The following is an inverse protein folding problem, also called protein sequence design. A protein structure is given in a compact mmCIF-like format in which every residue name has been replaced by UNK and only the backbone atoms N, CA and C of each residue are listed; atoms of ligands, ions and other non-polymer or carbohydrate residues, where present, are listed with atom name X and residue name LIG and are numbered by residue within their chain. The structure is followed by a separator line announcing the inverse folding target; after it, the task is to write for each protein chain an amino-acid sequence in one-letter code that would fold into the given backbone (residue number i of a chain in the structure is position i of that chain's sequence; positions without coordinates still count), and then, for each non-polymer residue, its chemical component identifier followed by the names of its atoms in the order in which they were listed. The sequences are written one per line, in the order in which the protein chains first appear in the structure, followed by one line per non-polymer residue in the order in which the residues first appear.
data_IF_282967725863
#
_entry.id   IF_282967725863
#
_cell.length_a   1.000
_cell.length_b   1.000
_cell.length_c   1.000
_cell.angle_alpha   90.00
_cell.angle_beta   90.00
_cell.angle_gamma   90.00
#
_symmetry.space_group_name_H-M   'P 1'
#
loop_
_entity.id
_entity.type
_entity.pdbx_description
1 polymer ?
#
# COMPACT_ATOMS: atom_id res chain seq x y z
N UNK A 1 8.69 -18.99 -31.63
CA UNK A 1 8.72 -19.04 -30.21
C UNK A 1 8.15 -18.27 -29.32
N UNK A 2 6.97 -18.37 -29.06
CA UNK A 2 6.14 -17.63 -28.17
C UNK A 2 6.23 -17.24 -26.66
N UNK A 3 7.36 -16.98 -26.27
CA UNK A 3 7.93 -16.90 -24.68
C UNK A 3 6.52 -16.43 -23.76
N UNK A 4 5.53 -17.66 -23.54
CA UNK A 4 4.55 -17.43 -22.90
C UNK A 4 5.23 -16.71 -21.29
N UNK A 5 5.29 -15.27 -21.11
CA UNK A 5 5.17 -14.91 -20.37
C UNK A 5 4.60 -15.50 -19.10
N UNK A 6 4.77 -16.76 -18.25
CA UNK A 6 4.29 -17.00 -17.33
C UNK A 6 4.46 -15.82 -15.97
N UNK A 7 3.89 -15.19 -16.14
CA UNK A 7 3.48 -14.21 -14.70
C UNK A 7 2.83 -15.14 -13.80
N UNK A 8 3.44 -15.07 -12.57
CA UNK A 8 2.90 -15.77 -11.53
C UNK A 8 1.84 -14.78 -10.17
N UNK A 9 0.98 -15.03 -11.37
CA UNK A 9 0.04 -13.91 -10.30
C UNK A 9 0.13 -14.28 -9.03
N UNK A 10 0.00 -15.77 -8.64
CA UNK A 10 0.11 -15.40 -7.12
C UNK A 10 1.13 -14.73 -6.37
N UNK A 11 2.28 -14.47 -6.85
CA UNK A 11 3.07 -14.04 -6.41
C UNK A 11 3.31 -12.06 -6.32
N UNK A 12 2.27 -11.57 -7.61
CA UNK A 12 1.72 -10.45 -7.72
C UNK A 12 0.84 -10.15 -6.96
N UNK A 13 -0.29 -11.19 -6.32
CA UNK A 13 -1.29 -11.01 -5.22
C UNK A 13 -0.79 -10.85 -3.95
N UNK A 14 -0.05 -12.09 -3.66
CA UNK A 14 0.82 -11.69 -2.37
C UNK A 14 1.81 -10.52 -1.79
N UNK A 15 2.36 -10.26 -3.11
CA UNK A 15 2.97 -8.75 -3.22
C UNK A 15 2.10 -7.38 -2.62
N UNK A 16 0.96 -7.90 -3.37
CA UNK A 16 -0.08 -6.68 -2.72
C UNK A 16 -0.44 -6.85 -1.13
N UNK A 17 -0.38 -8.28 -0.99
CA UNK A 17 -1.15 -8.53 0.55
C UNK A 17 -0.27 -8.23 1.28
N UNK A 18 1.24 -8.02 1.20
CA UNK A 18 2.14 -7.91 1.92
C UNK A 18 2.25 -6.26 2.16
N UNK A 19 2.52 -5.74 1.04
CA UNK A 19 2.19 -3.70 1.22
C UNK A 19 1.45 -3.61 1.90
N UNK A 20 -0.24 -4.05 1.82
CA UNK A 20 -1.73 -4.31 2.81
C UNK A 20 -1.30 -4.33 4.13
N UNK A 21 -0.39 -5.19 4.26
CA UNK A 21 -0.13 -5.49 5.88
C UNK A 21 0.95 -4.59 6.36
N UNK A 22 1.79 -4.42 5.70
CA UNK A 22 2.63 -3.50 6.18
C UNK A 22 2.17 -2.02 5.68
N UNK A 23 1.30 -1.38 5.39
CA UNK A 23 0.68 -0.03 5.69
C UNK A 23 -0.03 0.01 6.87
N UNK A 24 -0.74 -1.44 6.80
CA UNK A 24 -1.69 -1.03 8.68
C UNK A 24 -1.00 -1.26 9.50
N UNK A 25 0.19 -1.72 10.04
CA UNK A 25 1.35 -1.83 10.44
C UNK A 25 1.63 -0.32 10.57
N UNK A 26 2.26 0.09 9.88
CA UNK A 26 2.81 1.91 9.72
C UNK A 26 1.83 2.82 10.07
N UNK A 27 0.47 2.40 10.00
CA UNK A 27 -0.93 3.37 10.46
C UNK A 27 -0.56 3.18 11.88
N UNK A 28 -0.80 1.71 11.81
CA UNK A 28 -0.99 1.23 13.77
C UNK A 28 0.14 2.11 14.42
N UNK A 29 1.58 2.20 14.29
CA UNK A 29 2.75 2.79 14.25
C UNK A 29 2.76 4.30 14.68
N UNK A 30 2.24 5.00 13.84
CA UNK A 30 1.97 6.50 13.37
C UNK A 30 0.67 6.75 14.62
N UNK A 31 -0.23 5.92 14.69
CA UNK A 31 -1.13 6.18 15.78
C UNK A 31 -1.05 6.48 16.98
N UNK A 32 0.13 4.86 17.05
CA UNK A 32 1.10 4.87 18.25
C UNK A 32 1.90 6.09 18.17
N UNK A 33 2.35 6.86 17.70
CA UNK A 33 3.66 7.60 17.80
C UNK A 33 3.12 8.92 18.55
N UNK A 34 2.04 9.18 17.69
CA UNK A 34 0.87 10.35 18.05
C UNK A 34 0.12 10.46 19.09
N UNK A 35 -0.15 9.32 19.64
CA UNK A 35 -0.58 9.29 21.19
C UNK A 35 0.56 9.17 22.13
N UNK A 36 1.41 8.72 22.09
CA UNK A 36 3.06 8.99 22.77
C UNK A 36 3.25 10.38 22.71
N UNK A 37 3.10 11.23 21.68
CA UNK A 37 3.86 12.47 21.36
C UNK A 37 2.74 13.35 22.27
N UNK A 38 1.55 12.80 22.10
CA UNK A 38 0.45 13.73 23.38
C UNK A 38 0.35 13.60 24.30
N UNK A 39 0.66 12.05 24.94
CA UNK A 39 0.96 12.07 25.99
C UNK A 39 1.97 12.83 26.95
N UNK A 40 3.53 12.82 25.82
CA UNK A 40 4.72 13.25 25.78
C UNK A 40 4.35 15.21 26.28
N UNK A 41 3.16 15.75 25.11
CA UNK A 41 2.87 17.28 25.32
C UNK A 41 2.35 17.35 26.35
N UNK A 42 1.77 16.70 27.35
CA UNK A 42 1.26 17.27 28.75
C UNK A 42 2.44 17.40 29.61
N UNK A 43 3.24 16.84 29.44
CA UNK A 43 4.83 16.75 30.25
C UNK A 43 5.87 18.32 29.72
N UNK A 44 5.75 18.69 27.96
CA UNK A 44 6.50 19.38 28.04
C UNK A 44 5.93 20.61 27.94
N UNK A 45 6.33 21.66 28.10
CA UNK A 45 5.90 23.09 28.04
C UNK A 45 6.79 24.32 26.79
N UNK A 46 6.05 24.95 26.08
CA UNK A 46 6.83 25.33 24.97
C UNK A 46 6.71 24.90 23.39
N UNK A 47 8.03 25.86 23.07
CA UNK A 47 7.73 25.45 21.16
C UNK A 47 8.17 24.35 20.75
N UNK A 48 9.71 23.52 21.72
CA UNK A 48 9.39 21.92 21.49
C UNK A 48 8.52 21.22 21.20
N UNK A 49 6.91 21.27 22.03
CA UNK A 49 5.89 20.54 22.26
C UNK A 49 5.12 20.95 20.34
N UNK A 50 5.32 21.83 20.13
CA UNK A 50 4.59 22.51 18.85
C UNK A 50 5.16 21.86 17.79
N UNK A 51 6.70 21.82 17.89
CA UNK A 51 7.49 21.03 16.83
C UNK A 51 7.32 19.99 16.35
N UNK A 52 7.10 18.97 17.69
CA UNK A 52 6.79 17.87 17.21
C UNK A 52 5.21 17.31 16.94
N UNK A 53 4.38 18.25 17.35
CA UNK A 53 3.25 18.18 16.80
C UNK A 53 3.15 18.52 15.40
N UNK A 54 3.42 19.24 14.34
CA UNK A 54 4.11 19.36 13.56
C UNK A 54 4.49 18.51 12.09
N UNK A 55 5.63 17.64 13.42
CA UNK A 55 6.14 16.38 12.55
C UNK A 55 5.14 15.64 12.77
N UNK A 56 4.23 14.72 13.50
CA UNK A 56 3.44 13.89 13.65
C UNK A 56 2.31 13.85 12.99
N UNK A 57 2.05 15.37 12.61
CA UNK A 57 0.96 15.63 12.04
C UNK A 57 1.48 15.34 10.06
N UNK A 58 2.55 15.74 9.79
CA UNK A 58 3.35 15.53 8.34
C UNK A 58 3.39 13.83 8.40
N UNK A 59 4.31 13.31 9.74
CA UNK A 59 4.42 12.03 8.81
C UNK A 59 2.77 10.74 8.96
N UNK A 60 1.61 11.60 9.73
CA UNK A 60 0.13 11.45 9.45
C UNK A 60 -0.14 11.28 8.23
N UNK A 61 -0.08 12.62 7.49
CA UNK A 61 -0.11 12.73 6.11
C UNK A 61 -0.01 12.07 4.93
N UNK A 62 1.55 12.18 5.58
CA UNK A 62 2.58 11.45 4.57
C UNK A 62 2.05 9.88 3.99
N UNK A 63 1.87 9.02 5.61
CA UNK A 63 0.96 7.85 5.19
C UNK A 63 -0.33 7.85 4.91
N UNK A 64 -1.11 8.35 4.33
CA UNK A 64 -2.56 8.66 4.02
C UNK A 64 -2.04 8.71 2.59
N UNK A 65 -1.12 9.46 2.28
CA UNK A 65 -0.77 9.48 0.93
C UNK A 65 -0.13 8.30 0.45
N UNK A 66 0.48 7.54 1.23
CA UNK A 66 1.34 6.18 0.51
C UNK A 66 -0.24 5.31 0.46
N UNK A 67 -1.09 5.10 1.53
CA UNK A 67 -1.91 4.16 1.61
C UNK A 67 -3.15 4.59 -0.11
N UNK A 68 -3.58 5.85 -0.23
CA UNK A 68 -3.65 5.85 -1.62
C UNK A 68 -2.98 5.53 -2.60
N UNK A 69 -1.84 5.50 -2.56
CA UNK A 69 -1.01 5.25 -3.72
C UNK A 69 -0.99 3.77 -4.08
N UNK A 70 -0.51 3.10 -2.53
CA UNK A 70 -0.73 1.60 -2.56
C UNK A 70 -1.92 0.74 -3.03
N UNK A 71 -3.63 1.55 -2.35
CA UNK A 71 -4.70 1.26 -2.99
C UNK A 71 -4.78 1.50 -4.53
N UNK A 72 -4.12 2.37 -4.92
CA UNK A 72 -3.98 2.47 -6.70
C UNK A 72 -3.30 1.78 -7.08
N UNK A 73 -1.83 1.44 -6.90
CA UNK A 73 -0.95 -0.05 -7.17
C UNK A 73 -2.02 -1.19 -7.37
N UNK A 74 -2.68 -1.70 -5.98
CA UNK A 74 -3.61 -2.34 -6.20
C UNK A 74 -4.74 -3.02 -6.72
N UNK A 75 -5.42 -1.87 -7.06
CA UNK A 75 -6.29 -1.72 -8.23
C UNK A 75 -6.07 -1.77 -9.69
N UNK A 76 -4.45 -1.12 -9.67
CA UNK A 76 -4.51 -1.24 -11.42
C UNK A 76 -3.45 -2.63 -11.63
N UNK A 77 -2.92 -3.40 -10.27
CA UNK A 77 -3.00 -5.06 -10.86
C UNK A 77 -3.88 -5.61 -10.30
N UNK A 78 -4.95 -5.65 -10.11
CA UNK A 78 -6.25 -6.36 -9.82
C UNK A 78 -6.65 -6.58 -11.45
N UNK A 79 -6.69 -4.82 -11.89
CA UNK A 79 -7.36 -4.59 -13.39
C UNK A 79 -6.52 -5.39 -14.41
N UNK A 80 -5.06 -5.33 -14.34
CA UNK A 80 -4.25 -6.00 -14.87
C UNK A 80 -4.25 -7.66 -15.19
N UNK A 81 -4.13 -8.04 -13.89
CA UNK A 81 -4.36 -9.17 -13.55
C UNK A 81 -5.58 -9.72 -14.73
N UNK A 82 -7.17 -9.13 -14.18
CA UNK A 82 -8.04 -9.72 -15.11
C UNK A 82 -7.75 -9.37 -16.49
N UNK A 83 -7.51 -8.68 -16.98
CA UNK A 83 -7.81 -7.95 -18.09
C UNK A 83 -6.29 -9.42 -18.86
N UNK A 84 -5.33 -9.86 -18.18
CA UNK A 84 -4.62 -11.11 -19.14
C UNK A 84 -4.96 -12.10 -18.90
N UNK A 85 -5.91 -12.47 -17.82
CA UNK A 85 -6.33 -13.61 -17.94
C UNK A 85 -7.36 -13.82 -18.57
N UNK A 86 -8.36 -12.83 -19.08
CA UNK A 86 -9.24 -13.05 -20.05
C UNK A 86 -8.68 -13.23 -21.69
N UNK A 87 -7.20 -12.47 -21.24
CA UNK A 87 -6.20 -12.77 -22.76
C UNK A 87 -5.96 -13.66 -23.15
N UNK A 88 -5.52 -14.54 -22.07
CA UNK A 88 -4.96 -16.08 -22.37
C UNK A 88 -5.99 -16.75 -22.34
N UNK A 89 -7.35 -16.33 -22.03
CA UNK A 89 -8.32 -17.52 -22.33
C UNK A 89 -9.01 -17.13 -23.76
N UNK A 90 -9.04 -16.03 -24.29
CA UNK A 90 -9.23 -15.67 -25.98
C UNK A 90 -8.02 -15.79 -26.39
N UNK A 91 -7.20 -16.19 -26.47
CA UNK A 91 -5.71 -16.48 -27.11
C UNK A 91 -6.10 -17.93 -27.35
N UNK A 92 -6.14 -18.62 -25.93
CA UNK A 92 -6.31 -20.50 -25.99
C UNK A 92 -7.17 -20.87 -26.74
N UNK A 93 -8.55 -20.14 -26.72
CA UNK A 93 -9.95 -20.72 -27.78
C UNK A 93 -9.60 -20.16 -28.77
N UNK A 94 -8.65 -19.58 -29.31
CA UNK A 94 -8.36 -18.64 -30.36
C UNK A 94 -7.45 -20.32 -31.05
N UNK A 95 -6.40 -20.97 -30.85
CA UNK A 95 -5.39 -21.74 -31.18
C UNK A 95 -6.40 -23.23 -30.70
N UNK A 96 -7.19 -23.80 -30.33
CA UNK A 96 -7.86 -24.74 -29.59
C UNK A 96 -8.63 -25.54 -30.92
N UNK A 97 -8.04 -24.69 -32.33
CA UNK A 97 -8.88 -25.50 -33.85
C UNK A 97 -8.12 -25.92 -34.66
#
# INVERSE_FOLDING_TARGET
MTGAIVYDYQALADGVRQMKNANANIEANVKALTQQVQSLMESFDGETAKQYNTCADRIAKKLTESNEVLNQISVNLNKNSNNMQDSDRSTSQTFNF
#
